data_IF_962633967918
#
_entry.id   IF_962633967918
#
_cell.length_a   1.000
_cell.length_b   1.000
_cell.length_c   1.000
_cell.angle_alpha   90.00
_cell.angle_beta   90.00
_cell.angle_gamma   90.00
#
_symmetry.space_group_name_H-M   'P 1'
#
loop_
_entity.id
_entity.type
_entity.pdbx_description
1 polymer ?
#
# COMPACT_ATOMS: atom_id res chain seq x y z
N UNK A 1 40.57 -2.89 -63.47
CA UNK A 1 40.33 -2.42 -62.40
C UNK A 1 39.09 -1.80 -61.42
N UNK A 2 38.65 -2.89 -61.57
CA UNK A 2 36.46 -3.18 -61.32
C UNK A 2 36.17 -3.74 -60.26
N UNK A 3 37.48 -4.87 -59.50
CA UNK A 3 37.26 -5.74 -58.73
C UNK A 3 37.97 -5.05 -57.25
N UNK A 4 37.78 -4.56 -57.27
CA UNK A 4 39.04 -3.77 -55.78
C UNK A 4 37.88 -2.81 -54.92
N UNK A 5 37.39 -1.99 -55.62
CA UNK A 5 35.77 -1.21 -55.07
C UNK A 5 35.13 -1.50 -54.85
N UNK A 6 34.22 -2.90 -55.25
CA UNK A 6 33.47 -3.65 -54.29
C UNK A 6 33.63 -4.37 -53.33
N UNK A 7 34.54 -4.90 -52.67
CA UNK A 7 35.37 -5.41 -51.21
C UNK A 7 35.28 -3.90 -50.18
N UNK A 8 36.02 -2.84 -50.46
CA UNK A 8 36.14 -1.56 -49.67
C UNK A 8 34.40 -1.20 -49.26
N UNK A 9 33.59 -1.07 -50.24
CA UNK A 9 32.31 -0.93 -50.25
C UNK A 9 31.47 -1.93 -48.96
N UNK A 10 31.62 -3.25 -49.23
CA UNK A 10 30.78 -4.08 -48.43
C UNK A 10 31.42 -3.80 -46.97
N UNK A 11 32.91 -4.13 -46.74
CA UNK A 11 33.44 -3.83 -45.35
C UNK A 11 33.44 -2.87 -44.58
N UNK A 12 32.79 -1.72 -45.09
CA UNK A 12 32.43 -0.18 -44.44
C UNK A 12 31.22 -0.59 -44.07
N UNK A 13 29.78 -1.38 -44.72
CA UNK A 13 28.69 -1.36 -44.94
C UNK A 13 28.55 -2.62 -43.65
N UNK A 14 29.01 -3.28 -43.62
CA UNK A 14 29.41 -4.87 -42.42
C UNK A 14 29.67 -4.46 -41.08
N UNK A 15 31.03 -3.08 -41.28
CA UNK A 15 31.39 -2.42 -39.93
C UNK A 15 30.39 -1.60 -39.71
N UNK A 16 29.65 -0.54 -40.00
CA UNK A 16 28.58 -0.14 -39.84
C UNK A 16 27.33 -0.91 -39.35
N UNK A 17 26.62 -1.94 -39.92
CA UNK A 17 25.77 -2.75 -39.03
C UNK A 17 26.54 -3.39 -37.49
N UNK A 18 27.50 -3.41 -37.43
CA UNK A 18 28.38 -3.73 -36.15
C UNK A 18 28.43 -2.73 -35.16
N UNK A 19 28.62 -1.61 -35.27
CA UNK A 19 28.66 -0.48 -34.79
C UNK A 19 26.76 -0.44 -34.33
N UNK A 20 25.91 -0.76 -34.71
CA UNK A 20 24.68 -0.12 -34.66
C UNK A 20 23.93 -1.15 -33.48
N UNK A 21 24.56 -2.30 -34.03
CA UNK A 21 24.08 -3.40 -33.15
C UNK A 21 24.34 -3.41 -31.86
N UNK A 22 25.85 -2.80 -31.44
CA UNK A 22 26.05 -2.52 -29.66
C UNK A 22 24.77 -1.50 -29.27
N UNK A 23 23.55 -2.28 -28.85
CA UNK A 23 22.32 -1.74 -28.19
C UNK A 23 22.95 -1.37 -26.63
N UNK A 24 23.13 0.10 -26.59
CA UNK A 24 23.81 0.88 -25.40
C UNK A 24 22.52 0.15 -24.26
N UNK A 25 22.87 -0.98 -23.68
CA UNK A 25 22.80 -1.32 -22.57
C UNK A 25 23.16 -0.20 -21.59
N UNK A 26 22.40 0.84 -21.23
CA UNK A 26 23.30 1.32 -20.15
C UNK A 26 22.61 0.78 -19.13
N UNK A 27 24.00 0.18 -18.61
CA UNK A 27 24.08 -0.09 -17.39
C UNK A 27 23.59 0.87 -16.18
N UNK A 28 22.24 1.73 -16.28
CA UNK A 28 22.09 2.11 -14.96
C UNK A 28 22.90 1.52 -13.93
N UNK A 29 24.09 2.09 -13.35
CA UNK A 29 24.82 2.01 -12.45
C UNK A 29 23.45 2.94 -11.26
N UNK A 30 23.03 1.38 -10.16
CA UNK A 30 22.51 2.22 -9.05
C UNK A 30 22.94 3.50 -8.86
N UNK A 31 22.10 4.56 -8.70
CA UNK A 31 22.84 5.82 -7.47
C UNK A 31 22.74 4.75 -6.36
N UNK A 32 23.81 5.32 -5.92
CA UNK A 32 24.08 5.08 -4.65
C UNK A 32 23.24 5.14 -3.72
N UNK A 33 22.45 4.45 -2.74
CA UNK A 33 21.03 4.51 -2.05
C UNK A 33 21.24 5.57 -1.52
N UNK A 34 20.13 6.85 -1.68
CA UNK A 34 20.14 7.96 -0.79
C UNK A 34 19.60 7.31 0.57
N UNK A 35 20.26 7.16 1.67
CA UNK A 35 19.62 6.70 2.79
C UNK A 35 18.34 7.29 3.33
N UNK A 36 17.10 5.89 3.38
CA UNK A 36 15.83 6.83 3.21
C UNK A 36 16.04 7.52 4.81
N UNK A 37 14.89 8.03 5.00
CA UNK A 37 15.08 8.52 6.20
C UNK A 37 13.69 8.27 6.83
N UNK A 38 13.78 8.20 8.18
CA UNK A 38 12.39 7.85 8.75
C UNK A 38 11.10 8.88 8.70
N UNK A 39 9.74 8.84 7.90
CA UNK A 39 8.71 9.29 7.94
C UNK A 39 8.23 9.60 9.69
N UNK A 40 7.74 10.77 9.43
CA UNK A 40 7.14 11.21 10.34
C UNK A 40 5.57 12.17 10.01
N UNK A 41 4.69 12.45 11.19
CA UNK A 41 3.42 13.18 11.24
C UNK A 41 4.32 14.30 11.37
N UNK A 42 3.65 15.98 11.27
CA UNK A 42 3.54 17.32 11.44
C UNK A 42 2.29 17.96 11.21
N UNK A 43 1.69 18.20 12.27
CA UNK A 43 -0.40 18.08 12.15
C UNK A 43 -0.79 17.28 10.92
N UNK A 44 -1.63 17.89 10.23
CA UNK A 44 -2.19 17.19 8.96
C UNK A 44 -0.79 16.63 7.62
N UNK A 45 0.03 16.41 7.85
CA UNK A 45 1.49 16.44 7.05
C UNK A 45 2.03 15.52 7.03
N UNK A 46 2.77 14.16 5.86
CA UNK A 46 3.76 13.78 6.44
C UNK A 46 4.97 14.80 6.09
N UNK A 47 6.40 14.23 6.95
CA UNK A 47 7.94 15.17 6.90
C UNK A 47 8.89 13.87 6.57
N UNK A 48 9.51 14.32 6.10
CA UNK A 48 10.73 13.35 6.57
C UNK A 48 11.73 13.90 8.01
N UNK A 49 12.05 12.80 8.98
CA UNK A 49 12.55 13.32 10.03
C UNK A 49 14.01 13.82 9.88
N UNK A 50 14.96 13.51 9.04
CA UNK A 50 16.06 14.01 8.50
C UNK A 50 16.39 15.71 8.22
N UNK A 51 15.32 15.95 7.57
CA UNK A 51 15.29 17.00 6.81
C UNK A 51 13.79 18.00 7.53
N UNK A 52 12.93 17.92 7.63
CA UNK A 52 12.03 18.40 8.45
C UNK A 52 10.99 18.49 6.40
N UNK A 53 11.31 18.14 5.96
CA UNK A 53 10.70 18.37 4.40
C UNK A 53 9.54 17.46 4.10
N UNK A 54 8.66 18.57 3.39
CA UNK A 54 7.21 17.67 3.63
C UNK A 54 7.35 16.36 2.62
N UNK A 55 6.50 15.45 2.83
CA UNK A 55 6.73 13.94 2.30
C UNK A 55 5.20 13.77 2.04
N UNK A 56 5.48 13.66 -0.18
CA UNK A 56 3.66 13.22 -0.81
C UNK A 56 4.57 12.63 -1.11
N UNK A 57 3.53 11.20 -1.65
CA UNK A 57 3.87 10.38 -2.47
C UNK A 57 2.81 9.50 -3.32
N UNK A 58 3.04 9.17 -4.56
CA UNK A 58 2.12 8.36 -5.16
C UNK A 58 2.97 6.56 -5.45
N UNK A 59 1.87 6.05 -4.37
CA UNK A 59 2.78 4.40 -4.35
C UNK A 59 1.28 3.36 -5.70
N UNK A 60 1.71 2.29 -4.75
CA UNK A 60 0.55 0.48 -5.19
C UNK A 60 0.56 -0.20 -4.30
N UNK A 61 -0.53 -1.05 -4.07
CA UNK A 61 -0.37 -2.07 -3.21
C UNK A 61 0.46 -3.69 -4.17
N UNK A 62 0.97 -4.50 -3.31
CA UNK A 62 1.54 -5.45 -3.63
C UNK A 62 1.30 -6.57 -2.65
N UNK A 63 0.36 -7.27 -2.26
CA UNK A 63 -0.02 -8.04 -1.52
C UNK A 63 0.98 -9.26 -1.42
N UNK A 64 1.31 -9.89 -2.71
CA UNK A 64 1.63 -10.84 -2.97
C UNK A 64 2.88 -11.25 -2.55
N UNK A 65 3.69 -10.03 -2.33
CA UNK A 65 5.37 -10.15 -2.26
C UNK A 65 5.74 -11.06 -1.74
N UNK A 66 5.77 -10.40 -0.39
CA UNK A 66 6.49 -11.75 0.70
C UNK A 66 6.05 -13.61 0.40
N UNK A 67 4.10 -13.51 0.04
CA UNK A 67 4.34 -15.25 -0.35
C UNK A 67 4.83 -15.47 -1.67
N UNK A 68 5.13 -14.62 -2.56
CA UNK A 68 6.01 -14.80 -3.66
C UNK A 68 7.86 -15.21 -3.27
N UNK A 69 8.12 -14.61 -2.56
CA UNK A 69 9.42 -13.97 -2.51
C UNK A 69 9.71 -15.35 -1.67
N UNK A 70 8.88 -15.93 -0.76
CA UNK A 70 9.72 -17.26 -0.29
C UNK A 70 10.01 -18.57 -0.95
N UNK A 71 9.44 -18.38 -2.40
CA UNK A 71 10.46 -18.98 -3.19
C UNK A 71 11.47 -17.99 -3.88
N UNK A 72 13.06 -18.62 -3.77
CA UNK A 72 13.87 -17.86 -3.82
C UNK A 72 14.22 -18.06 -5.46
N UNK A 73 13.06 -18.73 -6.18
CA UNK A 73 13.55 -18.82 -7.17
C UNK A 73 12.44 -17.86 -8.22
N UNK A 74 11.82 -17.59 -7.62
CA UNK A 74 10.61 -16.07 -8.09
C UNK A 74 10.99 -15.06 -7.65
N UNK A 75 12.09 -14.52 -6.74
CA UNK A 75 12.02 -13.28 -5.90
C UNK A 75 12.77 -12.24 -7.74
N UNK A 76 13.41 -13.12 -7.97
CA UNK A 76 13.07 -11.58 -9.44
C UNK A 76 11.57 -11.04 -10.00
N UNK A 77 10.90 -11.44 -9.79
CA UNK A 77 9.42 -10.94 -10.40
C UNK A 77 9.49 -9.97 -9.05
N UNK A 78 9.47 -10.36 -7.67
CA UNK A 78 9.21 -8.62 -7.36
C UNK A 78 10.52 -7.65 -7.18
N UNK A 79 11.62 -8.00 -7.58
CA UNK A 79 12.79 -7.07 -7.85
C UNK A 79 12.42 -6.59 -9.34
N UNK A 80 11.89 -7.23 -10.50
CA UNK A 80 11.06 -6.70 -11.69
C UNK A 80 10.38 -5.63 -11.35
N UNK A 81 9.21 -5.85 -10.51
CA UNK A 81 7.80 -4.99 -10.06
C UNK A 81 8.33 -3.81 -9.44
N UNK A 82 9.38 -3.89 -8.61
CA UNK A 82 9.80 -2.41 -7.74
C UNK A 82 10.84 -1.72 -8.51
N UNK A 83 11.54 -2.41 -9.60
CA UNK A 83 12.33 -1.79 -10.87
C UNK A 83 11.45 -0.87 -11.33
N UNK A 84 10.20 -1.52 -12.21
CA UNK A 84 9.24 -0.89 -12.98
C UNK A 84 8.37 0.20 -12.37
N UNK A 85 7.88 0.03 -10.94
CA UNK A 85 7.54 0.40 -10.32
C UNK A 85 8.59 2.18 -9.80
N UNK A 86 9.24 1.95 -9.68
CA UNK A 86 10.84 2.92 -9.57
C UNK A 86 11.02 3.51 -10.88
N UNK A 87 11.26 3.18 -11.84
CA UNK A 87 10.86 3.46 -12.93
C UNK A 87 9.70 4.74 -13.28
N UNK A 88 8.54 4.09 -12.93
CA UNK A 88 7.52 5.18 -12.84
C UNK A 88 7.01 5.96 -11.91
N UNK A 89 8.14 6.32 -10.88
CA UNK A 89 8.33 7.16 -10.02
C UNK A 89 7.32 6.50 -8.67
N UNK A 90 6.77 5.47 -8.79
CA UNK A 90 6.24 5.06 -7.30
C UNK A 90 7.39 5.39 -5.91
N UNK A 91 7.11 5.83 -5.22
CA UNK A 91 7.92 5.72 -4.03
C UNK A 91 7.27 5.04 -2.94
N UNK A 92 5.91 4.02 -2.79
CA UNK A 92 5.25 4.00 -1.43
C UNK A 92 4.91 2.10 -2.06
N UNK A 93 4.97 1.36 -1.37
CA UNK A 93 4.46 0.28 -1.79
C UNK A 93 3.67 -0.33 0.01
N UNK A 94 2.40 -0.44 -0.28
CA UNK A 94 1.57 -1.55 0.65
C UNK A 94 1.72 -3.15 0.28
N UNK A 95 1.91 -3.93 1.28
CA UNK A 95 1.94 -5.30 0.95
C UNK A 95 1.86 -5.57 2.80
N UNK A 96 1.79 -7.26 2.56
CA UNK A 96 1.38 -7.93 3.35
C UNK A 96 2.76 -8.72 3.91
N UNK A 97 2.55 -8.42 5.88
CA UNK A 97 3.34 -8.74 6.64
C UNK A 97 2.94 -10.08 7.38
N UNK A 98 2.01 -10.75 7.31
CA UNK A 98 1.19 -11.95 7.10
C UNK A 98 1.03 -12.91 6.26
N UNK A 99 0.88 -14.12 6.66
CA UNK A 99 0.19 -15.26 5.94
C UNK A 99 -0.09 -16.26 7.33
N UNK A 100 -1.31 -16.39 7.68
CA UNK A 100 -1.97 -17.30 9.07
C UNK A 100 -2.35 -18.52 8.26
N UNK A 101 -1.64 -19.62 8.73
CA UNK A 101 -2.10 -21.13 8.05
C UNK A 101 -2.08 -20.77 6.57
N UNK A 102 -2.59 -22.44 6.08
CA UNK A 102 -2.78 -22.80 4.88
C UNK A 102 -1.16 -23.03 4.33
N UNK A 103 -0.95 -22.80 3.04
CA UNK A 103 -0.27 -22.41 1.87
C UNK A 103 0.75 -21.68 2.36
N UNK A 104 2.49 -21.90 2.02
CA UNK A 104 3.45 -21.12 2.79
C UNK A 104 2.68 -19.91 3.73
N UNK A 105 2.44 -20.40 4.49
CA UNK A 105 2.52 -19.35 5.95
C UNK A 105 3.21 -19.23 6.62
N UNK A 106 3.36 -18.08 6.96
CA UNK A 106 4.38 -16.59 7.82
C UNK A 106 3.84 -16.97 9.04
N UNK A 107 3.20 -17.51 9.50
CA UNK A 107 2.88 -18.05 10.72
C UNK A 107 1.70 -19.18 10.96
N UNK A 108 2.11 -20.62 10.77
CA UNK A 108 1.65 -21.68 10.78
C UNK A 108 1.19 -22.04 11.58
N UNK A 109 0.99 -21.69 13.29
CA UNK A 109 0.22 -21.92 14.07
C UNK A 109 0.53 -20.63 15.05
N UNK A 110 -0.03 -20.14 16.34
CA UNK A 110 0.16 -19.09 17.31
C UNK A 110 1.38 -19.16 17.87
N UNK A 111 2.18 -18.39 17.39
CA UNK A 111 3.63 -18.72 17.55
C UNK A 111 4.81 -19.31 17.04
N UNK A 112 4.00 -19.65 16.25
CA UNK A 112 5.43 -20.44 15.27
C UNK A 112 5.46 -20.13 13.76
N UNK A 113 6.14 -19.68 13.72
CA UNK A 113 6.78 -19.46 12.43
C UNK A 113 7.87 -20.15 11.08
N UNK A 114 7.19 -19.75 9.85
CA UNK A 114 8.40 -20.19 8.62
C UNK A 114 9.81 -19.79 8.52
N UNK A 115 10.52 -19.64 8.88
CA UNK A 115 11.45 -19.18 8.88
C UNK A 115 11.85 -19.35 7.04
N UNK A 116 11.66 -19.76 6.03
CA UNK A 116 11.81 -19.20 4.65
C UNK A 116 10.91 -18.24 4.27
N UNK A 117 9.60 -18.30 4.71
CA UNK A 117 8.79 -17.23 4.84
C UNK A 117 9.14 -15.94 5.24
N UNK A 118 9.67 -15.65 6.43
CA UNK A 118 10.42 -14.87 6.55
C UNK A 118 11.40 -14.09 6.02
N UNK A 119 12.01 -15.28 5.37
CA UNK A 119 13.32 -14.41 4.65
C UNK A 119 12.50 -14.32 3.32
N UNK A 120 11.82 -14.39 2.75
CA UNK A 120 10.74 -13.86 1.56
C UNK A 120 10.48 -12.45 2.23
N UNK A 121 10.03 -11.99 3.23
CA UNK A 121 9.77 -10.68 3.57
C UNK A 121 11.23 -9.87 3.95
N UNK A 122 11.92 -10.52 4.45
CA UNK A 122 13.36 -10.21 5.01
C UNK A 122 14.03 -9.53 2.79
N UNK A 123 13.64 -10.06 1.96
CA UNK A 123 13.78 -9.67 0.94
C UNK A 123 13.38 -8.72 0.32
N UNK A 124 11.95 -8.80 0.22
CA UNK A 124 10.88 -7.52 0.23
C UNK A 124 11.68 -6.39 0.28
N UNK A 125 11.73 -6.23 1.93
CA UNK A 125 12.42 -4.81 2.78
C UNK A 125 13.24 -5.10 2.21
N UNK A 126 14.37 -5.57 1.85
CA UNK A 126 15.87 -5.29 1.25
C UNK A 126 15.75 -4.59 -0.04
N UNK A 127 15.06 -5.38 -0.79
CA UNK A 127 15.01 -5.20 -2.18
C UNK A 127 13.99 -3.62 -2.50
N UNK A 128 13.21 -3.53 -1.74
CA UNK A 128 11.95 -1.96 -1.45
C UNK A 128 12.95 -0.89 -1.65
N UNK A 129 14.50 -1.02 -0.32
CA UNK A 129 15.28 0.10 0.22
C UNK A 129 16.40 -0.10 -1.24
N UNK A 130 16.30 -0.81 -1.70
CA UNK A 130 17.58 -1.01 -3.29
C UNK A 130 16.65 -0.14 -4.13
N UNK A 131 15.37 0.02 -4.35
CA UNK A 131 14.59 0.82 -5.35
C UNK A 131 14.10 2.36 -4.73
N UNK A 132 14.46 2.55 -3.83
CA UNK A 132 14.00 3.49 -3.06
C UNK A 132 12.45 3.70 -2.85
N UNK A 133 11.71 2.76 -2.28
CA UNK A 133 10.23 2.67 -2.25
C UNK A 133 9.88 2.30 -0.48
N UNK A 134 9.05 2.62 0.23
CA UNK A 134 9.02 2.63 1.48
C UNK A 134 8.17 1.70 1.46
N UNK A 135 7.74 0.95 2.73
CA UNK A 135 6.79 -0.10 2.81
C UNK A 135 5.48 0.53 3.83
N UNK A 136 4.51 0.26 3.71
CA UNK A 136 3.68 -0.57 4.36
C UNK A 136 3.29 -1.32 4.94
N UNK A 137 3.71 -2.05 6.01
CA UNK A 137 3.23 -3.44 6.45
C UNK A 137 1.99 -3.63 6.96
N UNK A 138 1.27 -4.79 6.55
CA UNK A 138 -0.26 -5.10 7.25
C UNK A 138 0.41 -6.13 7.99
N UNK A 139 -0.41 -6.38 9.34
CA UNK A 139 -0.20 -7.02 10.40
C UNK A 139 -1.50 -8.70 9.98
N UNK A 140 -2.34 -8.35 9.31
CA UNK A 140 -3.46 -9.22 9.41
C UNK A 140 -4.46 -8.66 8.37
N UNK A 141 -5.38 -10.10 8.35
CA UNK A 141 -6.37 -9.53 7.47
C UNK A 141 -7.96 -9.52 7.78
N UNK A 142 -8.73 -8.65 7.59
CA UNK A 142 -10.12 -8.97 7.96
C UNK A 142 -10.92 -9.92 7.37
N UNK A 143 -10.27 -10.03 6.36
CA UNK A 143 -10.69 -11.73 5.14
C UNK A 143 -9.97 -12.97 5.29
N UNK A 144 -10.64 -14.33 4.79
CA UNK A 144 -10.17 -15.23 4.80
C UNK A 144 -8.77 -15.63 4.09
N UNK A 145 -8.45 -14.12 3.13
CA UNK A 145 -7.16 -14.20 1.96
C UNK A 145 -5.94 -14.66 3.34
N UNK A 146 -5.34 -14.97 2.80
CA UNK A 146 -3.97 -15.20 3.72
C UNK A 146 -4.13 -15.87 5.21
N UNK A 147 -5.29 -16.42 5.61
CA UNK A 147 -5.75 -16.78 6.88
C UNK A 147 -6.69 -15.72 7.46
N UNK A 148 -6.14 -14.64 7.87
CA UNK A 148 -6.97 -13.36 8.36
C UNK A 148 -7.41 -13.75 9.44
N UNK A 149 -8.29 -12.74 10.31
CA UNK A 149 -9.35 -13.26 11.67
C UNK A 149 -9.94 -14.60 11.86
N UNK A 150 -10.48 -15.27 10.60
CA UNK A 150 -11.06 -16.39 10.84
C UNK A 150 -10.11 -17.63 11.12
N UNK A 151 -8.56 -17.36 10.91
CA UNK A 151 -7.53 -18.27 11.19
C UNK A 151 -7.03 -18.50 12.53
N UNK A 152 -6.99 -16.90 13.17
CA UNK A 152 -6.83 -16.75 14.55
C UNK A 152 -8.37 -17.30 15.22
N UNK A 153 -9.74 -17.28 14.97
CA UNK A 153 -10.77 -18.19 15.57
C UNK A 153 -10.24 -19.34 15.66
N UNK A 154 -10.06 -20.21 14.79
CA UNK A 154 -9.82 -21.34 14.20
C UNK A 154 -8.44 -22.09 14.88
N UNK A 155 -7.48 -20.80 15.19
CA UNK A 155 -6.77 -22.01 16.41
C UNK A 155 -7.05 -21.95 17.89
N UNK A 156 -7.48 -20.81 17.84
CA UNK A 156 -8.06 -20.91 19.63
C UNK A 156 -9.10 -21.87 19.31
N UNK A 157 -10.52 -22.32 18.75
CA UNK A 157 -11.31 -23.26 19.16
C UNK A 157 -10.46 -24.70 18.73
N UNK A 158 -9.59 -25.12 17.94
CA UNK A 158 -8.56 -26.19 17.89
C UNK A 158 -7.79 -26.10 19.14
N UNK A 159 -7.73 -25.36 20.17
CA UNK A 159 -7.18 -25.12 21.44
C UNK A 159 -8.19 -24.90 22.39
N UNK A 160 -9.15 -25.61 22.05
CA UNK A 160 -10.33 -25.76 23.36
C UNK A 160 -10.70 -24.33 23.82
N UNK A 161 -10.64 -23.36 23.53
CA UNK A 161 -11.30 -21.90 23.20
C UNK A 161 -12.44 -21.96 22.94
N UNK A 162 -13.57 -21.67 23.31
CA UNK A 162 -14.75 -21.25 23.14
C UNK A 162 -14.69 -19.81 22.42
N UNK A 163 -14.83 -19.69 20.96
CA UNK A 163 -14.72 -18.60 20.22
C UNK A 163 -16.53 -18.36 19.49
N UNK A 164 -16.81 -17.54 19.55
CA UNK A 164 -18.42 -18.24 19.33
C UNK A 164 -18.46 -17.06 17.87
N UNK A 165 -17.49 -16.21 17.23
CA UNK A 165 -17.68 -15.62 15.87
C UNK A 165 -16.08 -15.21 15.43
N UNK A 166 -16.03 -14.67 14.49
CA UNK A 166 -14.84 -13.90 13.93
C UNK A 166 -14.68 -12.49 14.80
N UNK A 167 -15.56 -11.94 14.78
CA UNK A 167 -15.51 -10.87 15.48
C UNK A 167 -15.03 -10.52 17.39
N UNK A 168 -14.86 -12.13 18.06
CA UNK A 168 -14.02 -12.32 19.21
C UNK A 168 -12.82 -11.90 19.01
N UNK A 169 -12.35 -11.80 18.03
CA UNK A 169 -10.77 -11.41 17.42
C UNK A 169 -10.37 -9.94 18.08
N UNK A 170 -11.56 -8.78 18.15
CA UNK A 170 -11.32 -7.83 18.74
C UNK A 170 -11.55 -7.74 20.30
N UNK A 171 -11.98 -8.91 20.83
CA UNK A 171 -12.82 -8.79 22.07
C UNK A 171 -12.30 -9.82 23.35
N UNK A 172 -11.63 -10.72 22.26
CA UNK A 172 -11.19 -12.09 22.95
C UNK A 172 -10.14 -12.05 23.83
N UNK A 173 -9.62 -12.60 24.82
CA UNK A 173 -8.12 -11.96 25.06
C UNK A 173 -7.31 -13.06 24.75
N UNK A 174 -7.63 -14.31 24.44
CA UNK A 174 -6.69 -15.46 23.58
C UNK A 174 -6.49 -14.91 22.60
N UNK A 175 -7.22 -14.82 21.33
CA UNK A 175 -7.17 -13.93 20.19
C UNK A 175 -6.09 -12.81 20.32
N UNK A 176 -6.02 -11.68 20.73
CA UNK A 176 -5.81 -10.68 21.16
C UNK A 176 -3.68 -10.66 21.57
N UNK A 177 -3.82 -11.50 22.42
CA UNK A 177 -2.79 -12.23 22.86
C UNK A 177 -1.87 -13.23 21.52
N UNK A 178 -2.55 -13.54 20.63
CA UNK A 178 -1.86 -14.80 19.64
C UNK A 178 -1.38 -13.28 18.36
N UNK A 179 -2.32 -12.50 18.53
CA UNK A 179 -2.07 -11.36 17.75
C UNK A 179 -0.96 -10.45 18.32
N UNK A 180 -0.67 -10.05 19.51
CA UNK A 180 0.43 -9.65 19.96
C UNK A 180 1.89 -10.00 19.70
N UNK A 181 1.17 -11.79 20.26
CA UNK A 181 2.48 -12.08 19.54
C UNK A 181 3.44 -11.84 18.35
N UNK A 182 2.51 -11.87 17.47
CA UNK A 182 2.45 -11.87 15.86
C UNK A 182 2.87 -10.37 15.09
N UNK A 183 2.23 -9.26 16.20
CA UNK A 183 3.15 -7.67 15.98
C UNK A 183 4.45 -8.00 16.38
N UNK A 184 4.69 -8.32 17.85
CA UNK A 184 6.12 -8.42 18.12
C UNK A 184 6.97 -9.00 17.62
N UNK A 185 7.21 -10.27 16.78
CA UNK A 185 7.71 -11.43 16.25
C UNK A 185 8.08 -10.44 14.45
N UNK A 186 6.72 -9.87 14.39
CA UNK A 186 7.26 -8.92 12.72
C UNK A 186 8.16 -7.57 13.24
N UNK A 187 7.62 -6.74 14.31
CA UNK A 187 8.69 -5.21 14.59
C UNK A 187 9.83 -5.96 15.46
N UNK A 188 10.23 -7.15 16.04
CA UNK A 188 11.46 -7.22 16.27
C UNK A 188 12.35 -8.09 15.37
N UNK A 189 11.75 -8.72 14.25
CA UNK A 189 12.32 -9.03 13.45
C UNK A 189 13.66 -8.63 13.15
N UNK A 190 14.89 -9.50 12.85
CA UNK A 190 16.09 -9.08 12.32
C UNK A 190 16.44 -9.31 11.43
N UNK A 191 16.64 -8.77 10.12
CA UNK A 191 16.21 -8.54 8.55
C UNK A 191 18.04 -9.53 8.25
N UNK A 192 17.92 -10.95 7.80
CA UNK A 192 18.96 -11.32 7.71
C UNK A 192 20.06 -11.27 6.30
N UNK A 193 19.53 -9.98 5.51
CA UNK A 193 19.62 -9.55 4.45
C UNK A 193 20.42 -7.94 4.49
N UNK A 194 19.52 -7.54 5.15
CA UNK A 194 20.06 -6.07 5.20
C UNK A 194 20.94 -5.76 6.75
N UNK A 195 20.63 -7.12 7.64
CA UNK A 195 21.32 -6.90 8.88
C UNK A 195 21.12 -5.60 10.00
N UNK A 196 19.64 -5.45 9.94
CA UNK A 196 18.85 -4.42 10.44
C UNK A 196 17.58 -5.19 10.91
N UNK A 197 17.03 -4.44 12.32
CA UNK A 197 16.15 -4.92 13.16
C UNK A 197 14.59 -4.11 12.04
N UNK A 198 13.47 -4.73 11.72
CA UNK A 198 12.57 -3.85 11.42
C UNK A 198 12.05 -2.82 11.82
N UNK A 199 11.96 -2.53 12.88
CA UNK A 199 11.74 -1.04 13.45
C UNK A 199 12.52 -0.74 14.14
N UNK A 200 14.32 -0.94 13.23
CA UNK A 200 14.92 0.46 12.86
C UNK A 200 15.64 0.46 11.76
N UNK A 201 14.62 0.06 10.67
CA UNK A 201 14.71 0.41 8.97
C UNK A 201 14.25 1.32 8.69
N UNK A 202 14.44 2.64 7.88
CA UNK A 202 13.82 3.74 7.28
C UNK A 202 12.76 3.28 5.85
N UNK A 203 13.47 1.98 5.62
CA UNK A 203 12.27 1.22 4.40
C UNK A 203 11.16 1.02 4.89
N UNK A 204 10.88 0.80 5.98
CA UNK A 204 9.44 0.99 6.28
C UNK A 204 9.33 1.74 6.70
N UNK A 205 7.94 2.41 6.25
CA UNK A 205 7.40 3.75 5.93
C UNK A 205 6.17 3.67 7.81
N UNK A 206 5.50 2.44 7.64
CA UNK A 206 4.18 2.52 8.64
C UNK A 206 3.92 0.97 9.08
N UNK A 207 3.04 0.93 10.23
CA UNK A 207 2.71 0.12 10.77
C UNK A 207 1.22 -0.13 10.29
N UNK A 208 0.60 -1.32 9.61
CA UNK A 208 -0.76 -1.06 9.38
C UNK A 208 -1.51 -2.23 10.01
N UNK A 209 -2.41 -1.94 11.07
CA UNK A 209 -3.07 -2.82 11.96
C UNK A 209 -3.78 -3.92 11.41
N UNK A 210 -4.84 -3.79 10.62
CA UNK A 210 -5.42 -4.51 9.56
C UNK A 210 -5.92 -4.56 8.84
N UNK A 211 -5.79 -5.01 7.81
CA UNK A 211 -6.59 -4.65 6.15
C UNK A 211 -7.83 -4.40 6.36
N UNK A 212 -8.76 -3.65 6.30
CA UNK A 212 -10.32 -3.62 6.08
C UNK A 212 -11.33 -3.79 7.27
N UNK A 213 -10.68 -3.77 8.54
CA UNK A 213 -11.47 -4.04 9.48
C UNK A 213 -12.79 -3.84 9.42
N UNK A 214 -13.90 -4.61 9.99
CA UNK A 214 -15.28 -4.95 9.79
C UNK A 214 -15.93 -5.42 11.01
N UNK A 215 -16.90 -5.18 12.29
CA UNK A 215 -17.24 -5.67 13.45
C UNK A 215 -19.09 -5.71 12.67
N UNK A 216 -19.19 -7.14 12.84
CA UNK A 216 -20.80 -7.38 11.84
C UNK A 216 -21.80 -7.32 13.85
N UNK A 217 -20.77 -7.49 14.82
CA UNK A 217 -21.44 -7.80 15.92
C UNK A 217 -21.97 -6.38 16.74
N UNK A 218 -20.87 -4.90 16.17
CA UNK A 218 -21.42 -4.37 16.89
C UNK A 218 -20.95 -3.02 15.91
N UNK A 219 -22.08 -1.98 14.73
CA UNK A 219 -22.18 -1.36 13.78
C UNK A 219 -21.86 0.22 14.79
N UNK A 220 -21.83 0.51 16.08
CA UNK A 220 -21.22 1.81 16.64
C UNK A 220 -19.86 1.85 16.51
N UNK A 221 -19.13 1.09 16.15
CA UNK A 221 -17.47 1.44 16.17
C UNK A 221 -16.74 1.16 17.04
N UNK A 222 -17.58 0.86 18.66
CA UNK A 222 -16.50 0.71 19.77
C UNK A 222 -16.19 0.02 20.13
N UNK A 223 -16.23 -1.43 19.70
CA UNK A 223 -15.76 -2.89 19.54
C UNK A 223 -14.38 -2.61 18.98
N UNK A 224 -14.29 -1.70 17.85
CA UNK A 224 -13.16 -1.86 16.96
C UNK A 224 -11.87 -0.89 17.65
N UNK A 225 -12.72 0.64 18.00
CA UNK A 225 -12.27 1.60 18.63
C UNK A 225 -11.22 1.06 19.94
N UNK A 226 -12.02 0.46 20.95
CA UNK A 226 -11.09 -0.30 21.83
C UNK A 226 -9.67 -1.05 21.46
N UNK A 227 -9.81 -1.81 20.99
CA UNK A 227 -9.14 -2.96 19.86
C UNK A 227 -7.88 -2.22 19.41
N UNK A 228 -8.35 -1.24 18.99
CA UNK A 228 -7.20 0.01 17.80
C UNK A 228 -6.17 0.70 18.91
N UNK A 229 -6.86 1.13 19.99
CA UNK A 229 -6.47 1.80 21.24
C UNK A 229 -5.54 1.10 21.39
N UNK A 230 -5.94 0.18 21.69
CA UNK A 230 -4.99 -1.45 22.67
C UNK A 230 -4.18 -1.67 21.68
N UNK A 231 -4.11 -2.15 20.61
CA UNK A 231 -2.95 -2.92 19.71
C UNK A 231 -2.11 -1.74 19.45
N UNK A 232 -2.74 -0.38 18.96
CA UNK A 232 -1.51 0.83 18.60
C UNK A 232 -0.74 1.14 19.13
N UNK A 233 -1.70 1.15 21.01
CA UNK A 233 -0.74 1.31 22.03
C UNK A 233 0.63 0.21 22.15
N UNK A 234 -0.08 -0.78 21.85
CA UNK A 234 1.27 -2.37 21.87
C UNK A 234 2.32 -2.29 20.98
N UNK A 235 1.80 -1.58 19.46
CA UNK A 235 2.62 -1.25 18.35
C UNK A 235 4.00 -0.30 19.06
N UNK A 236 3.33 0.76 19.16
CA UNK A 236 4.27 2.08 20.17
C UNK A 236 4.61 1.83 21.27
N UNK A 237 4.42 0.49 21.75
CA UNK A 237 5.53 0.15 23.10
C UNK A 237 6.55 -0.12 22.25
N UNK A 238 7.32 -1.07 21.30
CA UNK A 238 8.03 -1.84 20.40
C UNK A 238 8.51 -0.68 19.82
N UNK A 239 7.93 0.19 18.99
CA UNK A 239 8.69 0.94 18.08
C UNK A 239 7.85 2.23 18.04
N UNK A 240 8.92 3.60 18.16
CA UNK A 240 8.26 4.66 18.48
C UNK A 240 8.74 5.44 17.30
N UNK A 241 9.39 4.62 16.36
CA UNK A 241 9.99 5.62 15.05
C UNK A 241 8.98 5.32 13.75
N UNK A 242 8.38 4.22 13.79
CA UNK A 242 7.86 4.27 12.67
C UNK A 242 6.08 4.75 12.98
N UNK A 243 5.29 4.82 11.82
CA UNK A 243 3.70 5.20 11.78
C UNK A 243 3.04 4.44 11.68
N UNK A 244 1.98 4.22 12.32
CA UNK A 244 1.13 3.44 12.65
C UNK A 244 -0.11 3.79 12.29
N UNK A 245 -1.30 3.10 11.83
CA UNK A 245 -2.64 3.15 11.13
C UNK A 245 -3.35 2.12 10.69
N UNK A 246 -4.69 2.09 10.05
CA UNK A 246 -5.64 0.93 10.87
C UNK A 246 -5.98 0.22 9.89
N UNK A 247 -5.44 0.60 8.27
CA UNK A 247 -5.91 -0.30 7.36
C UNK A 247 -7.62 0.09 7.24
N UNK A 248 -7.85 1.29 7.65
CA UNK A 248 -9.65 0.86 7.09
C UNK A 248 -10.07 1.40 5.94
N UNK A 249 -11.31 0.84 5.37
CA UNK A 249 -12.03 1.60 4.20
C UNK A 249 -12.27 3.10 3.98
N UNK A 250 -12.52 3.65 5.57
CA UNK A 250 -13.21 4.95 5.75
C UNK A 250 -14.55 5.30 6.58
N UNK A 251 -15.43 4.15 6.46
CA UNK A 251 -16.75 4.42 6.56
C UNK A 251 -16.97 5.49 7.73
N UNK A 252 -18.26 6.26 7.67
CA UNK A 252 -18.46 7.04 8.95
C UNK A 252 -19.19 6.41 9.73
N UNK A 253 -19.22 6.74 11.12
CA UNK A 253 -19.91 5.80 12.01
C UNK A 253 -21.29 6.41 12.64
N UNK A 254 -21.55 6.66 13.59
CA UNK A 254 -22.95 7.33 14.61
C UNK A 254 -22.37 8.44 15.17
N UNK A 255 -21.18 9.06 15.18
CA UNK A 255 -20.56 9.97 15.79
C UNK A 255 -20.67 10.93 14.56
N UNK A 256 -21.14 10.75 13.42
CA UNK A 256 -20.67 11.69 12.18
C UNK A 256 -21.99 11.57 11.28
N UNK A 257 -23.42 11.79 11.86
CA UNK A 257 -24.45 10.76 11.13
C UNK A 257 -24.93 11.35 9.71
N UNK A 258 -24.85 13.23 9.57
CA UNK A 258 -24.81 13.35 8.10
C UNK A 258 -24.17 12.91 7.41
N UNK A 259 -22.59 13.03 7.79
CA UNK A 259 -21.42 11.94 6.89
C UNK A 259 -22.06 10.41 6.59
N UNK A 260 -22.54 9.67 7.75
CA UNK A 260 -22.76 8.18 7.37
C UNK A 260 -23.94 8.25 6.48
N UNK A 261 -24.84 9.36 6.60
CA UNK A 261 -26.12 9.34 5.53
C UNK A 261 -25.57 9.41 4.04
N UNK A 262 -24.63 10.91 3.70
CA UNK A 262 -24.88 11.09 2.42
C UNK A 262 -23.20 11.01 2.01
N UNK A 263 -22.58 10.17 2.56
CA UNK A 263 -21.18 9.69 2.01
C UNK A 263 -20.69 8.34 1.68
N UNK A 264 -21.16 7.43 2.79
CA UNK A 264 -21.28 6.03 2.97
C UNK A 264 -22.06 5.97 1.57
N UNK A 265 -21.32 4.00 1.02
CA UNK A 265 -22.53 3.76 0.85
C UNK A 265 -23.64 3.02 1.58
N UNK A 266 -24.06 2.00 0.88
CA UNK A 266 -25.70 2.26 0.96
C UNK A 266 -25.64 0.48 2.18
N UNK A 267 -24.24 0.68 3.07
CA UNK A 267 -24.25 -0.40 4.05
C UNK A 267 -23.51 0.11 5.08
N UNK A 268 -23.43 -0.85 6.15
CA UNK A 268 -22.81 -0.60 7.63
C UNK A 268 -21.39 -1.58 7.63
N UNK A 269 -20.23 -1.40 7.88
CA UNK A 269 -19.10 -2.30 8.72
C UNK A 269 -18.82 -2.13 10.20
N UNK A 270 -19.10 -1.33 10.83
CA UNK A 270 -18.83 -1.20 12.49
C UNK A 270 -17.52 -0.26 12.54
N UNK A 271 -17.28 0.13 11.68
CA UNK A 271 -16.21 1.18 12.09
C UNK A 271 -17.05 2.83 11.89
N UNK A 272 -16.41 3.42 12.80
CA UNK A 272 -16.05 5.10 12.65
C UNK A 272 -14.97 5.84 12.41
N UNK A 273 -14.89 6.48 11.24
CA UNK A 273 -13.54 6.78 10.36
C UNK A 273 -13.35 8.00 11.44
N UNK A 274 -13.89 8.55 12.58
CA UNK A 274 -13.83 9.63 12.95
C UNK A 274 -12.99 9.08 14.35
N UNK A 275 -13.56 8.09 15.08
CA UNK A 275 -13.15 8.08 16.47
C UNK A 275 -12.45 7.08 16.48
N UNK A 276 -12.46 6.02 15.58
CA UNK A 276 -10.89 5.73 15.45
C UNK A 276 -9.51 5.87 15.14
N UNK A 277 -9.70 7.09 14.39
CA UNK A 277 -8.69 7.94 13.38
C UNK A 277 -7.97 8.73 14.81
N UNK A 278 -9.21 8.93 15.58
CA UNK A 278 -8.72 10.31 16.83
C UNK A 278 -7.77 9.69 17.60
N UNK A 279 -7.53 8.18 17.71
CA UNK A 279 -6.99 7.48 18.54
C UNK A 279 -5.31 8.10 18.47
N UNK A 280 -4.59 7.98 20.07
CA UNK A 280 -3.51 8.87 19.38
C UNK A 280 -2.17 8.59 19.24
N UNK A 281 -2.38 6.97 18.80
CA UNK A 281 -1.46 6.56 18.98
C UNK A 281 -1.33 6.02 17.28
N UNK A 282 -2.19 6.81 16.56
CA UNK A 282 -2.26 5.99 15.50
C UNK A 282 -2.12 7.18 14.68
N UNK A 283 -1.32 7.61 13.54
CA UNK A 283 -0.53 8.81 13.05
C UNK A 283 -1.05 9.33 11.69
N UNK A 284 -1.44 8.29 11.01
CA UNK A 284 -2.82 9.03 10.04
C UNK A 284 -3.91 8.18 9.39
N UNK A 285 -4.67 8.83 8.66
CA UNK A 285 -6.16 7.96 8.00
C UNK A 285 -5.95 7.20 7.15
N UNK A 286 -6.48 6.30 6.50
CA UNK A 286 -6.13 5.87 5.25
C UNK A 286 -8.04 5.45 4.69
N UNK A 287 -8.24 5.71 4.03
CA UNK A 287 -9.94 5.47 3.20
C UNK A 287 -9.42 4.17 1.89
N UNK A 288 -9.99 3.61 1.56
CA UNK A 288 -10.10 2.41 0.44
C UNK A 288 -11.58 2.85 -0.68
N UNK A 289 -11.37 2.81 -1.80
CA UNK A 289 -12.49 3.31 -2.81
C UNK A 289 -13.02 2.68 -3.93
N UNK A 290 -13.83 1.13 -4.06
CA UNK A 290 -14.39 0.66 -5.17
C UNK A 290 -15.78 1.19 -5.03
N UNK A 291 -15.98 2.28 -6.04
CA UNK A 291 -17.19 1.96 -6.59
C UNK A 291 -17.71 1.54 -7.71
N UNK A 292 -16.77 0.75 -8.27
CA UNK A 292 -17.45 -0.57 -9.01
C UNK A 292 -18.39 -1.73 -8.06
N UNK A 293 -17.53 -1.96 -7.16
CA UNK A 293 -18.05 -2.97 -6.12
C UNK A 293 -19.34 -2.49 -5.38
N UNK A 294 -19.12 -1.14 -5.06
CA UNK A 294 -19.87 -0.59 -3.82
C UNK A 294 -21.06 -0.09 -4.36
N UNK A 295 -20.97 0.36 -5.60
CA UNK A 295 -21.84 1.18 -6.18
C UNK A 295 -22.15 0.20 -7.67
N UNK A 296 -21.75 -1.15 -7.89
CA UNK A 296 -22.20 -2.09 -8.62
C UNK A 296 -23.72 -1.75 -9.63
N UNK A 297 -23.83 -1.63 -11.03
CA UNK A 297 -25.16 -1.56 -11.78
C UNK A 297 -24.93 0.34 -11.87
N UNK A 298 -24.19 1.08 -10.86
CA UNK A 298 -24.41 2.80 -11.27
C UNK A 298 -23.44 2.84 -12.74
N UNK A 299 -23.85 4.26 -13.81
CA UNK A 299 -23.05 4.64 -14.57
C UNK A 299 -21.84 5.36 -13.98
N UNK A 300 -20.76 5.60 -14.94
CA UNK A 300 -19.65 5.78 -14.44
C UNK A 300 -19.54 7.23 -13.77
N UNK A 301 -20.31 8.04 -14.43
CA UNK A 301 -20.45 9.16 -13.88
C UNK A 301 -20.86 9.43 -12.18
N UNK A 302 -22.05 8.57 -11.81
CA UNK A 302 -22.12 8.28 -10.58
C UNK A 302 -21.58 7.77 -9.72
N UNK A 303 -20.10 6.80 -10.84
CA UNK A 303 -19.31 6.09 -9.96
C UNK A 303 -18.29 7.27 -9.54
N UNK A 304 -17.80 8.12 -10.11
CA UNK A 304 -16.55 9.03 -10.22
C UNK A 304 -17.57 10.20 -9.26
N UNK A 305 -18.58 10.55 -9.24
CA UNK A 305 -19.60 11.57 -8.70
C UNK A 305 -19.16 11.45 -6.78
N UNK A 306 -19.45 9.54 -6.84
CA UNK A 306 -19.26 8.83 -5.55
C UNK A 306 -17.30 9.64 -5.23
N UNK A 307 -16.47 9.19 -5.84
CA UNK A 307 -15.35 9.41 -5.85
C UNK A 307 -15.17 10.08 -5.28
N UNK A 308 -15.47 11.62 -5.48
CA UNK A 308 -15.24 13.00 -5.77
C UNK A 308 -16.03 13.29 -4.11
N UNK A 309 -16.99 13.14 -4.12
CA UNK A 309 -17.35 13.07 -2.19
C UNK A 309 -16.83 12.23 -1.31
N UNK A 310 -16.55 11.19 -1.68
CA UNK A 310 -15.86 10.23 -0.68
C UNK A 310 -14.66 10.55 -0.69
N UNK A 311 -13.62 11.22 -1.19
CA UNK A 311 -12.45 11.85 -1.03
C UNK A 311 -12.42 13.67 -0.25
N UNK A 312 -12.85 14.13 -0.97
CA UNK A 312 -13.09 15.63 -0.18
C UNK A 312 -14.20 15.44 1.11
N UNK A 313 -14.82 14.46 1.59
CA UNK A 313 -15.34 14.46 2.97
C UNK A 313 -14.78 14.13 3.91
N UNK A 314 -13.41 13.04 3.50
CA UNK A 314 -13.03 12.83 4.21
C UNK A 314 -11.58 13.78 4.54
N UNK A 315 -10.88 13.83 3.42
CA UNK A 315 -9.99 15.35 3.65
C UNK A 315 -10.26 16.48 4.41
N UNK A 316 -11.71 16.91 4.13
CA UNK A 316 -12.39 18.07 5.23
C UNK A 316 -12.15 17.87 6.81
N UNK A 317 -12.47 16.21 6.98
CA UNK A 317 -12.70 15.66 8.15
C UNK A 317 -11.05 15.18 8.77
N UNK A 318 -10.04 15.04 7.93
CA UNK A 318 -8.66 14.64 7.90
C UNK A 318 -8.05 16.13 9.16
N UNK A 319 -8.35 17.38 7.95
CA UNK A 319 -7.34 18.37 8.28
C UNK A 319 -8.19 19.32 9.06
N UNK A 320 -9.82 18.98 9.57
CA UNK A 320 -10.12 19.84 10.26
C UNK A 320 -10.41 18.90 11.29
N UNK A 321 -11.04 17.83 12.10
CA UNK A 321 -11.12 16.82 12.55
C UNK A 321 -9.82 16.28 13.25
N UNK A 322 -9.17 15.24 12.74
CA UNK A 322 -8.54 14.13 12.89
C UNK A 322 -6.73 15.51 12.74
N UNK A 323 -6.83 16.43 12.24
CA UNK A 323 -5.38 17.25 12.06
C UNK A 323 -4.43 16.10 11.88
N UNK A 324 -4.22 14.86 10.98
CA UNK A 324 -3.21 14.30 10.83
C UNK A 324 -3.84 14.03 9.29
N UNK A 325 -2.63 13.32 8.48
CA UNK A 325 -2.46 12.79 7.36
C UNK A 325 -3.70 12.12 6.74
N UNK A 326 -3.63 12.21 5.33
CA UNK A 326 -4.87 11.40 4.76
C UNK A 326 -4.19 10.44 3.40
N UNK A 327 -4.04 9.56 3.54
CA UNK A 327 -3.70 8.61 2.67
C UNK A 327 -5.24 7.93 1.20
N UNK A 328 -5.02 7.70 0.88
CA UNK A 328 -6.24 6.38 -0.12
C UNK A 328 -5.65 5.42 -0.82
N UNK A 329 -5.47 4.82 0.32
CA UNK A 329 -4.68 3.57 0.37
C UNK A 329 -5.09 2.07 -0.80
N UNK A 330 -5.76 2.02 -1.45
CA UNK A 330 -6.92 1.34 -2.13
C UNK A 330 -7.75 2.27 -2.84
N UNK A 331 -7.65 2.34 -3.92
CA UNK A 331 -8.56 2.04 -5.54
C UNK A 331 -8.01 1.53 -6.68
N UNK A 332 -9.54 1.39 -7.88
CA UNK A 332 -9.08 0.51 -9.11
C UNK A 332 -10.12 0.59 -9.69
N UNK A 333 -10.44 0.45 -10.96
CA UNK A 333 -11.30 -0.27 -11.46
C UNK A 333 -11.16 -2.05 -12.19
N UNK A 334 -11.88 -2.82 -11.85
CA UNK A 334 -12.35 -3.83 -12.29
C UNK A 334 -12.34 -4.56 -13.29
N UNK A 335 -11.30 -5.24 -14.20
CA UNK A 335 -11.36 -5.89 -15.68
C UNK A 335 -12.76 -6.75 -15.46
N UNK A 336 -12.98 -7.04 -14.66
CA UNK A 336 -14.45 -8.21 -14.12
C UNK A 336 -15.31 -7.13 -14.24
N UNK A 337 -15.60 -6.02 -13.84
CA UNK A 337 -16.65 -5.24 -14.52
C UNK A 337 -17.58 -5.18 -15.34
N UNK A 338 -18.87 -5.36 -15.93
CA UNK A 338 -19.96 -5.53 -16.98
C UNK A 338 -19.56 -4.30 -17.44
N UNK A 339 -18.82 -5.15 -19.02
CA UNK A 339 -18.47 -3.32 -19.62
C UNK A 339 -17.69 -3.42 -20.04
N UNK A 340 -16.18 -3.71 -18.71
CA UNK A 340 -14.68 -3.39 -18.92
C UNK A 340 -13.95 -3.44 -20.04
N UNK A 341 -13.17 -1.88 -20.54
CA UNK A 341 -12.40 -1.84 -21.69
C UNK A 341 -11.31 -0.73 -20.98
N UNK A 342 -10.34 -1.58 -21.42
CA UNK A 342 -8.77 -0.94 -20.94
C UNK A 342 -9.24 1.18 -20.99
N UNK A 343 -9.67 1.57 -21.99
CA UNK A 343 -9.92 2.78 -21.96
C UNK A 343 -10.87 3.27 -20.74
N UNK A 344 -11.44 2.74 -20.24
CA UNK A 344 -12.52 2.69 -19.49
C UNK A 344 -11.97 2.99 -18.20
N UNK A 345 -10.88 1.97 -17.60
CA UNK A 345 -9.67 1.84 -16.77
C UNK A 345 -8.94 3.06 -16.98
N UNK A 346 -8.21 3.37 -18.22
CA UNK A 346 -7.55 4.30 -18.32
C UNK A 346 -8.33 5.77 -17.89
N UNK A 347 -9.55 6.39 -18.34
CA UNK A 347 -10.45 7.45 -17.99
C UNK A 347 -10.44 7.70 -16.39
N UNK A 348 -10.84 6.29 -15.66
CA UNK A 348 -11.15 6.28 -14.10
C UNK A 348 -9.78 6.58 -13.71
N UNK A 349 -9.00 6.28 -13.94
CA UNK A 349 -7.70 6.36 -13.41
C UNK A 349 -7.28 7.31 -13.19
N UNK A 350 -7.42 8.16 -15.05
CA UNK A 350 -7.02 9.53 -15.29
C UNK A 350 -7.31 10.51 -14.42
N UNK A 351 -8.86 10.51 -14.22
CA UNK A 351 -9.77 11.01 -13.08
C UNK A 351 -9.47 11.37 -11.89
N UNK A 352 -9.47 9.91 -11.15
CA UNK A 352 -8.68 9.88 -9.96
C UNK A 352 -7.51 10.33 -9.53
N UNK A 353 -6.37 10.41 -10.34
CA UNK A 353 -5.71 10.89 -9.95
C UNK A 353 -5.67 12.29 -10.09
N UNK A 354 -6.51 12.89 -10.71
CA UNK A 354 -5.95 14.58 -10.81
C UNK A 354 -6.89 14.80 -10.20
N UNK A 355 -8.19 14.02 -9.20
CA UNK A 355 -8.75 14.39 -8.24
C UNK A 355 -7.52 14.70 -7.22
N UNK A 356 -7.15 13.26 -6.89
CA UNK A 356 -6.43 13.31 -5.77
C UNK A 356 -4.95 14.86 -5.89
N UNK A 357 -4.41 14.97 -6.92
CA UNK A 357 -3.73 15.92 -6.84
C UNK A 357 -4.45 17.66 -6.87
N UNK A 358 -5.88 17.83 -7.22
CA UNK A 358 -6.72 18.85 -6.75
C UNK A 358 -6.61 18.86 -5.10
N UNK A 359 -6.87 17.72 -4.73
CA UNK A 359 -7.05 18.03 -3.23
C UNK A 359 -5.66 17.69 -1.92
N UNK A 360 -4.84 17.34 -3.05
CA UNK A 360 -3.45 17.55 -2.36
C UNK A 360 -3.07 18.91 -2.45
N UNK A 361 -2.85 19.80 -3.11
CA UNK A 361 -2.62 21.18 -3.58
C UNK A 361 -3.74 21.59 -2.65
N UNK A 362 -5.28 21.63 -2.15
CA UNK A 362 -5.89 23.05 -1.92
C UNK A 362 -5.84 22.64 -0.36
N UNK A 363 -5.75 21.21 -0.46
CA UNK A 363 -5.43 21.09 1.17
C UNK A 363 -4.34 21.19 1.83
N UNK A 364 -3.23 21.79 0.95
CA UNK A 364 -1.86 21.96 1.68
C UNK A 364 -1.26 20.95 1.79
N UNK A 365 -1.60 19.64 1.48
CA UNK A 365 -0.89 18.03 1.85
C UNK A 365 -1.17 17.59 2.30
N UNK A 366 -2.07 17.69 2.83
CA UNK A 366 -3.32 16.83 3.93
C UNK A 366 -3.21 15.39 3.39
N UNK A 367 -3.91 15.90 1.80
CA UNK A 367 -4.24 14.73 0.84
C UNK A 367 -2.85 13.82 0.35
N UNK A 368 -2.12 13.02 1.70
CA UNK A 368 -0.46 13.17 1.40
C UNK A 368 -0.31 12.11 0.36
N UNK A 369 -1.11 11.18 -0.04
CA UNK A 369 -0.63 10.19 -0.85
C UNK A 369 -1.81 9.00 -1.28
N UNK A 370 -1.36 8.19 -2.61
CA UNK A 370 -2.10 7.35 -3.11
C UNK A 370 -1.77 5.94 -3.22
N UNK A 371 -2.51 5.06 -3.10
CA UNK A 371 -1.76 3.71 -3.43
C UNK A 371 -2.94 3.07 -4.41
N UNK A 372 -2.59 2.65 -5.64
CA UNK A 372 -3.35 1.87 -6.35
C UNK A 372 -3.64 0.23 -6.19
N UNK A 373 -4.32 0.21 -6.41
CA UNK A 373 -4.65 -1.61 -6.32
C UNK A 373 -4.68 -2.14 -7.62
N UNK A 374 -3.65 -2.79 -7.99
CA UNK A 374 -2.74 -3.35 -7.42
C UNK A 374 -1.47 -3.66 -8.75
N UNK A 375 0.06 -3.39 -8.42
CA UNK A 375 0.83 -3.97 -9.37
C UNK A 375 0.89 -5.20 -9.54
N UNK A 376 1.45 -5.70 -10.16
CA UNK A 376 1.93 -7.56 -10.95
C UNK A 376 2.85 -7.06 -11.83
N UNK A 377 3.75 -8.28 -11.79
CA UNK A 377 4.09 -9.14 -12.65
C UNK A 377 3.71 -9.73 -13.66
N UNK A 378 4.41 -9.85 -14.44
CA UNK A 378 4.13 -11.27 -15.79
C UNK A 378 4.05 -12.49 -15.02
N UNK A 379 3.24 -13.42 -15.62
CA UNK A 379 3.11 -14.94 -15.04
C UNK A 379 2.81 -15.04 -13.43
N UNK A 380 2.13 -13.91 -13.38
CA UNK A 380 1.29 -14.27 -11.88
C UNK A 380 -0.22 -14.56 -12.25
N UNK A 381 -0.28 -15.34 -12.99
CA UNK A 381 -2.12 -15.40 -12.95
C UNK A 381 -2.93 -15.73 -11.43
N UNK A 382 -2.21 -16.60 -10.70
CA UNK A 382 -2.62 -17.13 -9.50
C UNK A 382 -2.54 -15.94 -8.70
N UNK A 383 -2.53 -14.89 -8.81
CA UNK A 383 -2.77 -13.57 -8.06
C UNK A 383 -3.71 -12.63 -8.43
N UNK A 384 -4.58 -12.86 -9.81
CA UNK A 384 -5.18 -11.95 -10.47
C UNK A 384 -6.60 -12.11 -9.69
N UNK A 385 -6.80 -10.67 -9.65
CA UNK A 385 -8.17 -10.14 -8.67
C UNK A 385 -9.60 -9.66 -9.89
N UNK A 386 -8.38 -9.19 -11.04
CA UNK A 386 -9.46 -8.50 -11.90
C UNK A 386 -8.82 -7.54 -11.76
N UNK A 387 -8.03 -6.29 -10.70
CA UNK A 387 -7.53 -5.30 -11.08
C UNK A 387 -6.14 -5.16 -11.19
N UNK A 388 -5.37 -6.18 -11.32
CA UNK A 388 -4.31 -6.15 -11.42
C UNK A 388 -3.73 -5.25 -12.71
N UNK A 389 -2.30 -4.03 -12.46
CA UNK A 389 -1.71 -3.66 -13.54
C UNK A 389 -0.26 -4.23 -14.03
N UNK A 390 0.00 -4.70 -14.97
CA UNK A 390 1.74 -4.99 -15.35
C UNK A 390 1.94 -3.67 -16.35
N UNK A 391 2.41 -3.21 -16.04
CA UNK A 391 3.16 -1.85 -16.06
C UNK A 391 4.03 -2.14 -17.91
N UNK A 392 4.84 -3.16 -17.74
CA UNK A 392 5.09 -3.48 -19.12
C UNK A 392 4.11 -3.77 -20.28
N UNK A 393 2.67 -4.37 -20.17
CA UNK A 393 1.75 -5.01 -20.90
C UNK A 393 0.74 -3.52 -20.96
N UNK A 394 0.55 -2.75 -20.20
CA UNK A 394 -0.37 -1.50 -20.18
C UNK A 394 0.04 -0.27 -20.07
N UNK A 395 0.92 -0.12 -21.72
CA UNK A 395 1.89 1.45 -21.13
C UNK A 395 1.04 2.62 -21.19
N UNK A 396 -0.15 2.49 -21.70
CA UNK A 396 -0.76 3.63 -21.27
C UNK A 396 -1.05 3.98 -19.74
N UNK A 397 -1.32 3.42 -19.09
CA UNK A 397 -1.92 3.40 -17.47
C UNK A 397 -0.37 3.24 -16.95
N UNK A 398 0.76 2.77 -17.49
CA UNK A 398 2.16 3.61 -17.25
C UNK A 398 1.94 4.80 -17.10
N UNK A 399 1.83 5.08 -17.78
CA UNK A 399 2.41 6.67 -18.30
C UNK A 399 1.18 7.59 -17.52
N UNK A 400 -0.11 7.34 -17.22
CA UNK A 400 -0.84 7.65 -16.16
C UNK A 400 0.09 7.65 -15.29
N UNK A 401 -0.26 6.92 -14.54
CA UNK A 401 1.11 6.44 -13.13
C UNK A 401 2.14 7.84 -13.62
N UNK A 402 3.09 7.12 -14.02
CA UNK A 402 4.08 8.29 -14.40
C UNK A 402 3.91 9.50 -13.99
N UNK A 403 2.92 10.39 -14.67
CA UNK A 403 2.45 11.76 -14.64
C UNK A 403 2.05 11.87 -13.82
N UNK A 404 0.97 11.13 -13.19
CA UNK A 404 0.89 11.56 -11.44
C UNK A 404 1.92 11.39 -10.40
N UNK A 405 2.67 10.16 -10.20
CA UNK A 405 3.94 10.54 -9.52
C UNK A 405 4.64 11.92 -9.72
N UNK A 406 5.61 12.69 -10.99
CA UNK A 406 5.64 13.34 -11.38
C UNK A 406 4.96 15.06 -10.27
N UNK A 407 3.70 14.44 -11.13
CA UNK A 407 3.04 15.59 -10.24
C UNK A 407 2.95 15.75 -8.62
N UNK A 408 3.01 14.68 -8.21
CA UNK A 408 3.25 14.82 -6.40
C UNK A 408 4.39 15.17 -5.88
N UNK A 409 5.40 14.70 -6.80
CA UNK A 409 6.98 15.21 -6.39
C UNK A 409 7.01 16.79 -6.60
N UNK A 410 6.47 17.16 -8.11
CA UNK A 410 7.04 18.72 -8.00
C UNK A 410 5.67 19.08 -6.78
N UNK A 411 4.23 18.94 -6.44
CA UNK A 411 3.83 19.56 -5.36
C UNK A 411 4.57 19.40 -4.14
N UNK A 412 5.40 18.46 -4.15
CA UNK A 412 6.32 18.52 -2.70
C UNK A 412 7.31 19.46 -2.62
N UNK A 413 7.89 19.95 -3.79
CA UNK A 413 8.82 20.77 -3.45
C UNK A 413 8.29 22.06 -3.77
N UNK A 414 6.88 22.64 -4.13
CA UNK A 414 6.39 23.64 -4.10
C UNK A 414 6.40 24.14 -2.58
N UNK A 415 5.79 22.99 -1.61
CA UNK A 415 5.80 23.20 -0.33
C UNK A 415 6.81 23.46 0.48
N UNK A 416 7.90 22.91 0.12
CA UNK A 416 9.22 23.16 0.67
C UNK A 416 9.72 24.57 0.28
N UNK A 417 9.63 24.48 -0.58
CA UNK A 417 10.01 26.29 -0.98
C UNK A 417 9.48 27.47 -0.48
N UNK A 418 7.79 27.51 -0.36
CA UNK A 418 7.44 28.31 0.67
C UNK A 418 7.38 28.00 2.10
N UNK A 419 7.66 26.92 2.57
CA UNK A 419 7.77 27.22 4.15
C UNK A 419 9.04 27.04 4.31
N UNK A 420 10.13 27.47 3.97
CA UNK A 420 11.74 28.04 3.78
C UNK A 420 11.42 30.27 3.91
N UNK A 421 10.60 30.67 3.50
CA UNK A 421 10.21 31.89 3.35
C UNK A 421 9.36 32.08 4.09
N UNK A 422 8.24 31.83 4.98
CA UNK A 422 8.02 31.72 6.18
C UNK A 422 8.34 32.19 7.45
#
# INVERSE_FOLDING_TARGET
MAVATSLVVWGMFVLMMLLFGAGCQARRVPLPGRELAFVRTSGSHFVLNASNSPFLFNGFNAYWMMHLASDPTQRYKVSHVFGEASAAGLTVCRTWAFSDGGDRALQISPGTYDETVFQGLDFVVSEASKYGIRLILSFVNNYKDFGGRQQYAQWATNAGVQINTEDDFYTHPVLKDYYKNHIRKVVTRFNTITRMAYKDDPTIMAWELINEPRCQLDYSGRTLNGWVEEMAAFVKSLDKKHLVEIGMEGFYGDTMPERKQFVNPGYQVGTDFITNNLIKDIDFATIHAYPDIWLSGKSDDEQMGFMERWMSSHLEDAKRILKKPLVIAEFGKSSKDPGFSLNEREVYMGNVYRDIYRFARRGGGTMSGSLVWQLMGEGMDGYHDGYEIILSQTPSIAGIISRQSHAMTTLMSHFFTNNNHA
#
